data_IF_502123157169
#
_entry.id   IF_502123157169
#
_cell.length_a   1.000
_cell.length_b   1.000
_cell.length_c   1.000
_cell.angle_alpha   90.00
_cell.angle_beta   90.00
_cell.angle_gamma   90.00
#
_symmetry.space_group_name_H-M   'P 1'
#
loop_
_entity.id
_entity.type
_entity.pdbx_description
1 polymer ?
#
# COMPACT_ATOMS: atom_id res chain seq x y z
N UNK A 1 17.38 -2.39 19.30
CA UNK A 1 16.46 -3.16 20.34
C UNK A 1 15.12 -3.64 19.48
N UNK A 2 14.51 -4.94 19.78
CA UNK A 2 13.69 -5.59 18.50
C UNK A 2 12.29 -5.28 19.14
N UNK A 3 11.01 -5.55 18.50
CA UNK A 3 9.45 -5.76 18.96
C UNK A 3 9.22 -6.82 18.18
N UNK A 4 8.29 -7.88 18.65
CA UNK A 4 7.52 -8.67 17.71
C UNK A 4 6.24 -8.17 17.75
N UNK A 5 6.05 -8.23 16.05
CA UNK A 5 5.03 -7.24 15.46
C UNK A 5 4.19 -8.44 14.36
N UNK A 6 2.67 -8.38 15.08
CA UNK A 6 1.71 -9.30 14.53
C UNK A 6 0.94 -8.37 13.70
N UNK A 7 0.72 -8.13 12.34
CA UNK A 7 0.27 -7.22 11.39
C UNK A 7 -0.27 -8.77 10.37
N UNK A 8 -1.18 -8.24 9.87
CA UNK A 8 -2.02 -9.15 8.71
C UNK A 8 -1.69 -7.94 7.32
N UNK A 9 -1.31 -8.65 6.84
CA UNK A 9 -0.46 -8.37 5.51
C UNK A 9 -1.40 -8.85 3.97
N UNK A 10 -2.13 -7.93 3.19
CA UNK A 10 -2.64 -8.69 2.19
C UNK A 10 -3.71 -10.19 2.63
N UNK A 11 -4.35 -10.23 3.78
CA UNK A 11 -5.39 -10.85 4.37
C UNK A 11 -4.48 -12.23 4.87
N UNK A 12 -3.33 -12.32 5.23
CA UNK A 12 -2.50 -13.03 5.74
C UNK A 12 -1.33 -12.47 7.01
N UNK A 13 -2.20 -13.11 8.29
CA UNK A 13 -1.45 -13.13 9.15
C UNK A 13 -0.12 -13.02 9.39
N UNK A 14 0.86 -12.07 9.52
CA UNK A 14 2.61 -12.23 9.83
C UNK A 14 2.87 -12.07 11.34
N UNK A 15 3.48 -13.01 11.92
CA UNK A 15 4.61 -12.26 13.41
C UNK A 15 5.78 -12.32 12.83
N UNK A 16 6.22 -11.12 13.00
CA UNK A 16 7.84 -10.96 13.19
C UNK A 16 8.66 -10.26 14.12
N UNK A 17 9.64 -10.41 14.25
CA UNK A 17 10.75 -9.80 15.06
C UNK A 17 11.04 -8.90 14.20
N UNK A 18 11.29 -7.63 14.61
CA UNK A 18 11.83 -6.26 13.69
C UNK A 18 12.54 -5.40 14.86
N UNK A 19 13.72 -4.63 14.69
CA UNK A 19 14.32 -3.91 14.97
C UNK A 19 13.40 -2.43 15.23
N UNK A 20 13.90 -1.63 16.25
CA UNK A 20 12.89 -0.63 16.71
C UNK A 20 12.89 0.78 15.28
N UNK A 21 13.99 0.73 14.46
CA UNK A 21 14.22 1.68 13.56
C UNK A 21 13.83 0.97 12.30
N UNK A 22 13.71 0.15 11.99
CA UNK A 22 13.28 -0.88 10.52
C UNK A 22 12.42 0.21 10.22
N UNK A 23 12.47 0.32 8.71
CA UNK A 23 11.30 0.80 8.00
C UNK A 23 10.23 0.35 7.76
N UNK A 24 8.68 0.50 7.41
CA UNK A 24 7.78 -0.13 7.12
C UNK A 24 8.07 -0.69 5.60
N UNK A 25 8.40 0.23 4.59
CA UNK A 25 9.03 -0.11 3.20
C UNK A 25 9.75 -1.32 2.99
N UNK A 26 11.17 -1.19 4.33
CA UNK A 26 11.78 -2.05 3.92
C UNK A 26 11.42 -3.48 4.74
N UNK A 27 10.11 -3.94 5.58
CA UNK A 27 9.89 -4.78 6.26
C UNK A 27 9.01 -5.29 4.84
N UNK A 28 8.61 -4.44 4.40
CA UNK A 28 7.36 -5.25 3.35
C UNK A 28 8.59 -6.22 2.29
N UNK A 29 9.39 -5.35 1.59
CA UNK A 29 10.12 -5.79 0.74
C UNK A 29 11.07 -6.30 0.89
N UNK A 30 11.89 -6.61 2.03
CA UNK A 30 13.06 -7.40 2.72
C UNK A 30 12.99 -8.07 3.39
N UNK A 31 11.72 -8.23 4.76
CA UNK A 31 12.25 -8.98 5.56
C UNK A 31 10.86 -10.32 4.78
N UNK A 32 9.36 -9.65 4.15
CA UNK A 32 8.38 -10.21 3.82
C UNK A 32 8.11 -10.66 2.48
N UNK A 33 9.28 -10.13 1.72
CA UNK A 33 9.61 -10.15 -0.02
C UNK A 33 8.19 -9.33 -0.65
N UNK A 34 7.76 -8.98 -0.20
CA UNK A 34 6.98 -8.03 -1.15
C UNK A 34 7.25 -6.67 -1.87
N UNK A 35 8.12 -7.04 -2.99
CA UNK A 35 8.32 -6.15 -3.67
C UNK A 35 7.62 -4.99 -4.78
N UNK A 36 6.31 -5.09 -4.46
CA UNK A 36 5.62 -4.36 -5.60
C UNK A 36 5.34 -3.08 -5.24
N UNK A 37 5.86 -2.96 -3.60
CA UNK A 37 6.04 -1.25 -3.39
C UNK A 37 7.25 -1.26 -3.27
N UNK A 38 7.27 0.32 -4.30
CA UNK A 38 8.85 0.72 -4.39
C UNK A 38 9.09 1.98 -3.61
N UNK A 39 10.43 2.17 -3.78
CA UNK A 39 10.57 3.45 -2.76
C UNK A 39 11.78 4.16 -3.54
N UNK A 40 11.15 6.03 -3.72
CA UNK A 40 11.77 6.47 -4.59
C UNK A 40 12.17 8.17 -4.24
N UNK A 41 11.91 8.22 -3.03
CA UNK A 41 12.41 9.31 -2.68
C UNK A 41 12.94 8.88 -0.41
N UNK A 42 12.04 8.39 -0.03
CA UNK A 42 12.64 8.15 1.41
C UNK A 42 11.78 9.27 2.47
N UNK A 43 11.45 10.42 1.99
CA UNK A 43 10.92 11.99 2.57
C UNK A 43 9.35 12.41 2.12
N UNK A 44 8.78 10.62 1.69
CA UNK A 44 7.46 11.37 1.88
C UNK A 44 6.38 11.77 0.56
N UNK A 45 7.52 12.31 -0.59
CA UNK A 45 7.64 13.49 -1.76
C UNK A 45 6.98 12.59 -2.62
N UNK A 46 7.65 11.49 -3.08
CA UNK A 46 7.12 10.81 -4.36
C UNK A 46 5.94 9.58 -4.74
N UNK A 47 5.93 9.30 -3.26
CA UNK A 47 3.99 8.40 -3.24
C UNK A 47 4.49 6.80 -3.61
N UNK A 48 5.58 6.70 -4.22
CA UNK A 48 5.53 5.25 -4.86
C UNK A 48 5.89 4.34 -3.88
N UNK A 49 5.68 4.96 -2.23
CA UNK A 49 5.99 3.66 -1.23
C UNK A 49 4.84 3.61 -0.80
N UNK A 50 3.14 4.29 -1.23
CA UNK A 50 2.19 4.24 -0.44
C UNK A 50 1.60 2.98 -0.34
N UNK A 51 0.80 2.37 0.30
CA UNK A 51 0.48 0.72 0.92
C UNK A 51 -1.19 1.54 1.68
N UNK A 52 -2.03 0.35 2.29
CA UNK A 52 -2.98 1.60 2.73
C UNK A 52 -2.72 0.35 4.55
N UNK A 53 -2.86 1.34 5.12
CA UNK A 53 -2.67 0.57 6.64
C UNK A 53 -4.64 0.90 7.34
N UNK A 54 -5.11 0.25 7.42
CA UNK A 54 -6.47 -0.26 8.19
C UNK A 54 -7.14 0.43 7.14
N UNK A 55 -7.21 0.51 5.48
CA UNK A 55 -7.84 0.94 4.52
C UNK A 55 -7.45 2.72 4.28
N UNK A 56 -6.27 3.06 5.09
CA UNK A 56 -5.86 4.35 4.78
C UNK A 56 -4.79 4.51 4.07
N UNK A 57 -4.42 5.64 3.12
CA UNK A 57 -3.15 5.83 2.02
C UNK A 57 -2.08 6.11 3.10
N UNK A 58 -0.96 5.35 3.58
CA UNK A 58 0.36 5.89 4.03
C UNK A 58 1.61 5.85 3.44
N UNK A 59 2.61 6.43 3.53
CA UNK A 59 3.83 6.62 3.07
C UNK A 59 4.77 5.41 3.84
N UNK A 60 4.98 4.62 3.63
CA UNK A 60 5.48 3.41 4.26
C UNK A 60 7.34 3.60 4.62
N UNK A 61 7.43 4.40 3.68
CA UNK A 61 9.06 5.08 3.58
C UNK A 61 9.22 6.12 5.29
N UNK A 62 8.24 6.60 5.22
CA UNK A 62 7.90 7.49 6.70
C UNK A 62 7.26 6.64 7.90
N UNK A 63 7.54 5.40 8.06
CA UNK A 63 6.81 4.70 9.21
C UNK A 63 8.11 3.45 9.55
N UNK A 64 7.68 3.22 10.94
CA UNK A 64 8.18 1.99 11.47
C UNK A 64 7.44 0.78 11.11
N UNK A 65 7.86 -0.46 11.23
CA UNK A 65 7.25 -1.53 11.08
C UNK A 65 6.71 -1.61 12.45
N UNK A 66 7.52 -1.23 13.78
CA UNK A 66 7.10 -1.78 14.98
C UNK A 66 5.74 -0.87 15.21
N UNK A 67 5.23 0.38 14.65
CA UNK A 67 4.36 0.89 14.49
C UNK A 67 3.01 -0.04 14.01
N UNK A 68 3.20 -1.06 13.63
CA UNK A 68 1.95 -1.67 12.72
C UNK A 68 1.53 -2.86 13.53
N UNK A 69 1.75 -2.95 14.76
CA UNK A 69 1.42 -4.24 15.50
C UNK A 69 -0.26 -4.36 15.62
N UNK A 70 -0.79 -4.92 15.16
CA UNK A 70 -2.42 -4.88 15.31
C UNK A 70 -3.42 -4.74 14.45
N UNK A 71 -2.31 -3.91 13.29
CA UNK A 71 -2.91 -3.22 11.97
C UNK A 71 -3.09 -4.21 10.72
N UNK A 72 -3.80 -3.65 9.54
CA UNK A 72 -3.76 -4.12 8.52
C UNK A 72 -2.84 -3.67 7.66
N UNK A 73 -2.53 -4.28 6.67
CA UNK A 73 -1.89 -3.74 5.62
C UNK A 73 -1.96 -4.05 4.34
N UNK A 74 -2.67 -3.25 3.27
CA UNK A 74 -2.95 -3.69 1.77
C UNK A 74 -1.73 -2.99 0.92
N UNK A 75 -0.94 -4.00 0.42
CA UNK A 75 0.42 -3.49 -0.59
C UNK A 75 -0.66 -3.71 -1.86
N UNK A 76 0.36 -3.41 -3.09
CA UNK A 76 -0.32 -3.41 -4.39
C UNK A 76 -0.90 -5.02 -4.82
N UNK A 77 0.26 -5.87 -3.94
CA UNK A 77 -0.10 -7.39 -4.35
C UNK A 77 -1.43 -7.54 -3.92
N UNK A 78 -1.80 -7.20 -2.84
CA UNK A 78 -3.33 -7.41 -2.42
C UNK A 78 -4.39 -6.72 -2.87
N UNK A 79 -4.21 -6.28 -3.80
CA UNK A 79 -5.54 -5.26 -5.10
C UNK A 79 -6.13 -6.21 -5.87
N UNK A 80 -5.36 -7.37 -6.08
CA UNK A 80 -5.59 -8.63 -7.29
C UNK A 80 -6.30 -9.82 -6.81
N UNK A 81 -7.64 -9.93 -6.79
CA UNK A 81 -8.02 -11.23 -5.50
C UNK A 81 -8.48 -12.18 -6.56
N UNK A 82 -8.01 -13.45 -6.42
CA UNK A 82 -8.28 -14.59 -6.78
C UNK A 82 -7.28 -14.53 -8.08
N UNK A 83 -6.03 -14.14 -8.67
CA UNK A 83 -5.42 -13.98 -9.87
C UNK A 83 -6.10 -13.31 -10.42
N UNK A 84 -7.15 -12.40 -10.22
CA UNK A 84 -7.85 -11.16 -11.53
C UNK A 84 -7.71 -9.93 -10.88
N UNK A 85 -7.08 -9.16 -12.01
CA UNK A 85 -6.61 -7.79 -11.31
C UNK A 85 -8.05 -6.85 -10.89
N UNK A 86 -8.35 -5.86 -10.51
CA UNK A 86 -9.02 -4.99 -9.54
C UNK A 86 -9.58 -4.02 -10.54
N UNK A 87 -10.57 -3.88 -10.88
CA UNK A 87 -11.48 -3.07 -11.54
C UNK A 87 -10.11 -1.58 -12.36
N UNK A 88 -9.82 -1.06 -11.08
CA UNK A 88 -8.99 0.46 -11.38
C UNK A 88 -7.71 -0.82 -12.29
N UNK A 89 -6.92 -1.35 -11.73
CA UNK A 89 -5.47 -1.88 -12.25
C UNK A 89 -6.26 -2.60 -13.57
N UNK A 90 -7.22 -3.00 -14.02
CA UNK A 90 -7.44 -3.53 -15.97
C UNK A 90 -7.70 -1.95 -15.99
N UNK A 91 -7.86 -1.20 -15.46
CA UNK A 91 -7.89 0.51 -16.23
C UNK A 91 -6.79 1.10 -16.69
N UNK A 92 -5.73 1.04 -15.97
CA UNK A 92 -4.85 1.12 -15.91
C UNK A 92 -3.67 0.62 -17.33
N UNK A 93 -3.88 -0.89 -17.29
CA UNK A 93 -3.34 -1.72 -17.79
C UNK A 93 -4.17 -1.33 -19.69
N UNK A 94 -5.42 -1.36 -19.55
CA UNK A 94 -6.12 -1.05 -21.20
C UNK A 94 -6.13 0.26 -21.04
N UNK A 95 -5.78 1.39 -20.65
CA UNK A 95 -5.66 2.76 -20.96
C UNK A 95 -4.23 3.19 -20.69
N UNK A 96 -3.05 2.20 -21.07
CA UNK A 96 -1.38 2.37 -20.77
C UNK A 96 -1.79 3.52 -19.61
N UNK A 97 -2.16 3.35 -18.75
CA UNK A 97 -1.75 4.24 -17.36
C UNK A 97 -0.49 4.90 -16.70
N UNK A 98 0.32 3.87 -17.45
CA UNK A 98 2.12 3.93 -16.94
C UNK A 98 2.89 4.37 -18.19
N UNK A 99 4.34 4.62 -17.43
CA UNK A 99 5.39 3.98 -18.89
C UNK A 99 6.26 3.39 -18.28
N UNK A 100 7.02 4.03 -17.09
CA UNK A 100 8.28 3.14 -16.78
C UNK A 100 7.85 2.20 -15.76
N UNK A 101 6.74 2.72 -14.87
CA UNK A 101 5.91 2.00 -13.56
C UNK A 101 6.27 2.13 -12.58
N UNK A 102 7.11 2.49 -12.23
CA UNK A 102 8.26 2.90 -11.07
C UNK A 102 6.78 3.14 -9.94
N UNK A 103 6.38 4.36 -10.00
CA UNK A 103 4.70 5.30 -9.55
C UNK A 103 3.84 4.40 -9.24
N UNK A 104 3.62 3.48 -10.46
CA UNK A 104 2.49 2.79 -10.81
C UNK A 104 1.87 2.33 -9.48
N UNK A 105 2.34 1.33 -8.36
CA UNK A 105 2.01 0.72 -7.45
C UNK A 105 1.25 1.30 -6.37
N UNK A 106 2.35 2.62 -5.72
CA UNK A 106 1.66 3.41 -5.18
C UNK A 106 0.53 4.39 -5.59
N UNK A 107 0.51 4.59 -6.71
CA UNK A 107 -0.77 5.43 -7.60
C UNK A 107 -2.07 4.34 -7.31
N UNK A 108 -1.70 3.03 -7.39
CA UNK A 108 -2.85 2.34 -7.30
C UNK A 108 -3.15 2.14 -5.79
N UNK A 109 -2.38 2.11 -5.20
CA UNK A 109 -3.04 2.18 -3.43
C UNK A 109 -3.55 3.12 -3.24
N UNK A 110 -3.32 4.07 -4.10
CA UNK A 110 -3.74 5.86 -3.32
C UNK A 110 -4.95 6.03 -4.08
N UNK A 111 -5.04 5.93 -5.47
CA UNK A 111 -6.93 5.91 -6.09
C UNK A 111 -7.23 4.79 -5.71
N UNK A 112 -7.41 3.27 -5.05
CA UNK A 112 -7.77 2.77 -4.53
C UNK A 112 -8.23 3.01 -3.44
N UNK A 113 -8.05 3.65 -2.34
CA UNK A 113 -8.35 4.25 -1.43
C UNK A 113 -9.07 5.34 -1.95
N UNK A 114 -9.01 6.26 -2.64
CA UNK A 114 -10.00 7.41 -2.88
C UNK A 114 -10.96 6.81 -3.30
N UNK A 115 -11.01 5.97 -4.51
CA UNK A 115 -12.43 5.87 -4.96
C UNK A 115 -13.28 5.20 -4.08
N UNK A 116 -12.57 4.30 -3.03
CA UNK A 116 -13.62 3.75 -2.03
C UNK A 116 -14.23 4.79 -0.84
N UNK A 117 -13.14 6.49 -0.61
CA UNK A 117 -13.29 7.26 0.31
C UNK A 117 -14.90 7.92 -0.59
N UNK A 118 -14.83 8.02 -1.98
CA UNK A 118 -15.47 8.72 -2.84
C UNK A 118 -16.51 8.10 -3.47
N UNK A 119 -16.57 7.27 -3.11
CA UNK A 119 -17.82 6.45 -3.78
C UNK A 119 -19.15 6.76 -3.28
N UNK A 120 -19.05 7.43 -2.24
CA UNK A 120 -20.35 7.83 -1.52
C UNK A 120 -20.51 9.00 -1.71
N UNK A 121 -19.22 10.16 -1.48
CA UNK A 121 -19.46 11.52 -1.36
C UNK A 121 -19.21 11.93 -2.53
N UNK A 122 -18.40 11.35 -3.84
CA UNK A 122 -18.10 12.28 -5.22
C UNK A 122 -20.18 12.19 -5.70
N UNK A 123 -21.25 10.93 -5.40
CA UNK A 123 -22.65 11.13 -6.17
C UNK A 123 -23.24 12.47 -5.13
N UNK A 124 -23.02 12.82 -4.19
CA UNK A 124 -23.55 14.09 -3.22
C UNK A 124 -22.80 14.88 -3.63
N UNK A 125 -21.80 15.09 -4.50
CA UNK A 125 -21.03 16.61 -4.92
C UNK A 125 -21.84 16.77 -6.36
N UNK A 126 -21.86 15.75 -7.23
CA UNK A 126 -22.78 15.59 -8.66
C UNK A 126 -24.12 16.52 -8.44
N UNK A 127 -24.40 16.15 -6.96
CA UNK A 127 -26.36 16.80 -6.63
C UNK A 127 -26.25 18.19 -6.86
N UNK A 128 -24.90 18.58 -6.32
CA UNK A 128 -24.99 20.03 -6.64
C UNK A 128 -24.68 20.70 -7.56
#
# INVERSE_FOLDING_TARGET
MSHKVSVTVNGTARTQEVEDRLLLSDFLRHTLGLTGTHVGCEHGVCGACTILLDGLPVRSCLMFAAQTNGKQITTVEGLAVDGRLSPLQEAFRDAHGLQCGYCTPGMLTTMTAFLAAVSYTHLRAHET
#
